data_IF_538479661520
#
_entry.id   IF_538479661520
#
_cell.length_a   1.000
_cell.length_b   1.000
_cell.length_c   1.000
_cell.angle_alpha   90.00
_cell.angle_beta   90.00
_cell.angle_gamma   90.00
#
_symmetry.space_group_name_H-M   'P 1'
#
loop_
_entity.id
_entity.type
_entity.pdbx_description
1 polymer ?
#
# COMPACT_ATOMS: atom_id res chain seq x y z
N UNK A 1 -15.75 2.56 3.44
CA UNK A 1 -15.30 0.90 2.92
C UNK A 1 -16.63 0.11 3.40
N UNK A 2 -16.36 -1.24 3.12
CA UNK A 2 -17.18 -2.52 2.94
C UNK A 2 -16.92 -3.39 4.24
N UNK A 3 -17.18 -4.03 5.19
CA UNK A 3 -16.61 -5.11 6.53
C UNK A 3 -15.57 -5.84 5.72
N UNK A 4 -15.77 -6.34 4.48
CA UNK A 4 -14.00 -7.06 3.81
C UNK A 4 -12.99 -6.51 3.50
N UNK A 5 -13.49 -5.09 3.40
CA UNK A 5 -12.06 -4.16 3.17
C UNK A 5 -11.75 -3.85 3.99
N UNK A 6 -12.58 -3.61 5.71
CA UNK A 6 -11.71 -3.31 6.86
C UNK A 6 -10.85 -4.38 7.12
N UNK A 7 -11.66 -5.82 7.36
CA UNK A 7 -11.39 -6.62 7.15
C UNK A 7 -9.71 -7.12 6.84
N UNK A 8 -9.91 -7.21 5.46
CA UNK A 8 -8.72 -6.79 4.79
C UNK A 8 -7.15 -5.94 5.34
N UNK A 9 -7.84 -4.51 5.37
CA UNK A 9 -7.05 -3.39 6.14
C UNK A 9 -6.41 -3.83 7.11
N UNK A 10 -7.14 -4.37 8.09
CA UNK A 10 -6.94 -5.02 9.71
C UNK A 10 -5.25 -6.10 9.17
N UNK A 11 -5.89 -7.17 8.47
CA UNK A 11 -4.58 -8.28 8.65
C UNK A 11 -3.61 -7.82 7.83
N UNK A 12 -3.43 -6.64 6.70
CA UNK A 12 -2.15 -6.13 6.38
C UNK A 12 -1.97 -4.67 7.09
N UNK A 13 -2.54 -4.12 8.29
CA UNK A 13 -1.93 -3.16 8.77
C UNK A 13 -0.52 -2.98 9.26
N UNK A 14 0.19 -3.48 9.78
CA UNK A 14 1.24 -3.71 10.01
C UNK A 14 2.30 -4.29 9.05
N UNK A 15 2.21 -4.72 7.80
CA UNK A 15 2.62 -5.05 6.35
C UNK A 15 2.76 -3.97 5.72
N UNK A 16 1.97 -2.71 6.21
CA UNK A 16 1.51 -1.69 5.31
C UNK A 16 3.28 -0.98 4.83
N UNK A 17 3.80 -0.59 6.37
CA UNK A 17 5.11 -0.18 5.72
C UNK A 17 6.26 -0.83 4.72
N UNK A 18 5.94 -2.15 5.06
CA UNK A 18 6.55 -3.43 4.19
C UNK A 18 6.06 -3.15 2.68
N UNK A 19 5.09 -3.02 2.19
CA UNK A 19 4.60 -2.64 1.09
C UNK A 19 4.78 -1.21 0.61
N UNK A 20 4.54 -0.46 1.83
CA UNK A 20 5.50 0.81 0.96
C UNK A 20 7.12 0.69 0.38
N UNK A 21 7.69 0.06 1.26
CA UNK A 21 8.90 0.12 0.84
C UNK A 21 9.17 -0.82 -0.29
N UNK A 22 8.64 -1.59 -0.91
CA UNK A 22 8.17 -2.68 -2.01
C UNK A 22 7.91 -1.56 -3.09
N UNK A 23 6.44 -1.17 -2.83
CA UNK A 23 6.77 0.45 -4.15
C UNK A 23 7.68 1.43 -3.99
N UNK A 24 8.38 1.88 -2.98
CA UNK A 24 9.69 2.56 -3.11
C UNK A 24 10.68 2.04 -3.98
N UNK A 25 10.86 0.32 -4.07
CA UNK A 25 11.72 -0.47 -4.72
C UNK A 25 11.91 -0.20 -6.15
N UNK A 26 10.53 -0.34 -6.31
CA UNK A 26 9.84 -0.19 -7.59
C UNK A 26 10.27 1.20 -8.62
N UNK A 27 9.93 2.20 -7.97
CA UNK A 27 10.38 3.75 -8.26
C UNK A 27 11.81 3.88 -8.66
N UNK A 28 12.86 3.33 -7.24
CA UNK A 28 14.16 3.34 -7.48
C UNK A 28 14.40 2.34 -8.87
N UNK A 29 14.01 1.64 -8.92
CA UNK A 29 14.08 0.16 -10.17
C UNK A 29 13.88 1.00 -11.74
N UNK A 30 12.80 2.04 -11.51
CA UNK A 30 12.44 2.65 -12.96
C UNK A 30 13.45 3.52 -12.96
N UNK A 31 13.95 4.27 -11.84
CA UNK A 31 14.63 5.63 -12.29
C UNK A 31 15.86 4.70 -12.30
N UNK A 32 16.55 3.82 -11.75
CA UNK A 32 18.07 3.28 -12.76
C UNK A 32 17.88 2.50 -14.56
N UNK A 33 16.31 2.19 -14.56
CA UNK A 33 16.23 2.29 -16.12
C UNK A 33 16.38 3.39 -16.85
N UNK A 34 15.50 3.85 -16.05
CA UNK A 34 15.87 5.71 -17.10
C UNK A 34 16.83 5.87 -17.22
N UNK A 35 17.84 6.08 -16.09
CA UNK A 35 19.61 6.14 -16.49
C UNK A 35 20.21 5.24 -16.97
N UNK A 36 20.15 4.19 -17.83
CA UNK A 36 20.33 3.48 -18.40
C UNK A 36 20.47 3.58 -19.78
N UNK A 37 18.75 4.39 -19.77
CA UNK A 37 18.13 4.81 -21.40
C UNK A 37 18.76 5.99 -21.47
N UNK A 38 19.29 7.09 -21.00
CA UNK A 38 19.91 8.00 -21.58
C UNK A 38 21.53 7.54 -22.03
N UNK A 39 21.38 7.70 -23.52
CA UNK A 39 22.07 7.51 -23.99
C UNK A 39 23.37 8.58 -23.71
N UNK A 40 24.51 8.83 -24.00
CA UNK A 40 25.72 9.62 -23.74
C UNK A 40 25.39 10.49 -24.80
N UNK A 41 26.00 11.94 -25.10
CA UNK A 41 25.25 12.82 -25.69
C UNK A 41 26.46 12.43 -26.84
N UNK A 42 26.12 12.21 -28.29
CA UNK A 42 26.91 11.73 -29.11
C UNK A 42 27.32 12.88 -29.84
N UNK A 43 28.63 13.26 -29.00
CA UNK A 43 29.73 14.30 -29.79
C UNK A 43 30.15 13.68 -31.12
N UNK A 44 29.03 13.75 -32.26
CA UNK A 44 29.70 13.63 -33.80
C UNK A 44 30.84 14.75 -34.25
N UNK A 45 31.96 14.93 -33.45
CA UNK A 45 32.43 16.36 -33.82
C UNK A 45 33.82 15.88 -34.78
N UNK A 46 33.69 14.68 -36.21
CA UNK A 46 34.19 14.73 -36.94
C UNK A 46 34.39 14.33 -37.93
N UNK A 47 32.86 14.23 -38.90
CA UNK A 47 32.50 14.80 -40.51
C UNK A 47 32.72 15.69 -40.95
N UNK A 48 33.25 15.62 -42.06
CA UNK A 48 33.65 16.88 -42.88
C UNK A 48 32.36 17.16 -43.99
N UNK A 49 31.38 17.72 -43.83
CA UNK A 49 30.02 17.84 -44.66
C UNK A 49 28.41 18.00 -43.07
N UNK A 50 28.66 19.59 -42.80
CA UNK A 50 27.89 19.59 -41.89
C UNK A 50 26.38 19.07 -42.47
N UNK A 51 25.70 18.28 -41.77
CA UNK A 51 24.30 17.94 -41.60
C UNK A 51 23.77 17.06 -40.47
N UNK A 52 24.78 17.27 -38.89
CA UNK A 52 24.27 16.27 -37.90
C UNK A 52 23.40 16.74 -37.60
N UNK A 53 22.18 16.12 -37.50
CA UNK A 53 20.73 15.71 -37.26
C UNK A 53 20.13 15.07 -37.71
N UNK A 54 19.88 14.16 -37.48
CA UNK A 54 19.44 12.87 -37.63
C UNK A 54 19.55 11.71 -36.37
N UNK A 55 19.21 11.65 -35.14
CA UNK A 55 18.79 11.13 -33.87
C UNK A 55 17.72 10.20 -34.89
N UNK A 56 17.66 8.82 -35.46
CA UNK A 56 16.87 8.58 -35.98
C UNK A 56 15.47 8.68 -35.46
N UNK A 57 14.81 9.08 -36.50
CA UNK A 57 13.37 9.25 -35.56
C UNK A 57 12.78 8.36 -34.95
N UNK A 58 13.07 7.06 -35.68
CA UNK A 58 12.27 5.84 -35.00
C UNK A 58 12.91 5.32 -33.33
N UNK A 59 14.17 5.67 -33.44
CA UNK A 59 14.96 5.73 -32.15
C UNK A 59 14.46 6.90 -30.93
N UNK A 60 14.12 8.05 -31.43
CA UNK A 60 13.77 8.74 -30.61
C UNK A 60 12.46 8.64 -29.92
N UNK A 61 11.52 8.36 -30.69
CA UNK A 61 10.02 7.84 -30.61
C UNK A 61 9.73 6.75 -29.56
N UNK A 62 11.12 5.47 -29.84
CA UNK A 62 11.21 4.16 -28.91
C UNK A 62 11.67 4.75 -27.55
N UNK A 63 12.43 5.74 -27.31
CA UNK A 63 12.98 6.61 -25.93
C UNK A 63 11.63 6.88 -25.49
N UNK A 64 11.37 7.86 -26.30
CA UNK A 64 9.65 8.56 -25.93
C UNK A 64 8.83 8.20 -25.12
N UNK A 65 8.37 6.67 -26.15
CA UNK A 65 7.19 5.98 -25.58
C UNK A 65 8.07 5.16 -23.95
N UNK A 66 9.07 4.71 -24.12
CA UNK A 66 9.63 4.04 -22.70
C UNK A 66 9.91 4.98 -21.87
N UNK A 67 10.61 6.15 -21.90
CA UNK A 67 10.25 7.53 -20.73
C UNK A 67 8.47 7.21 -20.18
N UNK A 68 7.68 7.43 -21.26
CA UNK A 68 6.38 7.67 -20.32
C UNK A 68 5.91 6.50 -19.82
N UNK A 69 6.66 5.38 -20.46
CA UNK A 69 5.85 4.36 -19.46
C UNK A 69 6.59 4.45 -18.31
N UNK A 70 7.59 4.30 -18.10
CA UNK A 70 8.78 4.45 -16.16
C UNK A 70 7.82 5.86 -15.57
N UNK A 71 7.56 6.52 -16.25
CA UNK A 71 6.76 8.07 -15.62
C UNK A 71 5.38 7.97 -15.38
N UNK A 72 4.58 6.96 -16.11
CA UNK A 72 3.57 6.18 -15.80
C UNK A 72 3.29 4.93 -14.48
N UNK A 73 4.44 4.39 -14.40
CA UNK A 73 4.59 3.63 -13.69
C UNK A 73 5.16 4.49 -11.96
N UNK A 74 6.03 5.18 -12.52
CA UNK A 74 6.26 5.69 -10.91
C UNK A 74 5.07 7.06 -10.31
N UNK A 75 4.59 7.34 -11.46
CA UNK A 75 3.37 7.89 -10.95
C UNK A 75 1.98 7.09 -10.25
N UNK A 76 1.87 5.96 -10.77
CA UNK A 76 1.29 4.66 -10.24
C UNK A 76 1.46 4.28 -8.61
N UNK A 77 2.81 4.02 -8.97
CA UNK A 77 3.32 3.73 -7.38
C UNK A 77 3.32 4.44 -6.26
N UNK A 78 3.28 6.15 -6.81
CA UNK A 78 3.78 7.17 -5.65
C UNK A 78 1.72 7.53 -4.98
N UNK A 79 1.06 7.25 -6.19
CA UNK A 79 -0.51 6.70 -5.92
C UNK A 79 -0.63 5.73 -5.29
N UNK A 80 -0.34 4.18 -4.75
CA UNK A 80 -0.48 3.42 -4.17
C UNK A 80 0.22 3.74 -2.46
N UNK A 81 1.73 4.03 -2.64
CA UNK A 81 1.95 4.66 -1.79
C UNK A 81 1.10 5.51 -0.83
N UNK A 82 0.76 6.93 -1.29
CA UNK A 82 -0.31 7.41 -0.79
C UNK A 82 -1.54 6.90 -0.36
N UNK A 83 -1.97 6.02 -0.90
CA UNK A 83 -3.56 5.22 0.00
C UNK A 83 -2.94 3.96 0.49
N UNK A 84 -1.95 4.05 0.67
CA UNK A 84 -1.69 2.68 1.70
C UNK A 84 -1.37 3.74 3.02
N UNK A 85 -0.48 4.97 2.89
CA UNK A 85 -0.42 5.46 4.20
C UNK A 85 -1.85 6.15 4.45
N UNK A 86 -2.38 6.67 3.89
CA UNK A 86 -3.47 7.34 4.10
C UNK A 86 -4.40 6.42 5.02
N UNK A 87 -4.75 5.09 4.63
CA UNK A 87 -5.50 3.54 4.79
C UNK A 87 -5.04 3.64 6.02
N UNK A 88 -3.48 3.49 6.54
CA UNK A 88 -2.62 3.09 7.90
C UNK A 88 -3.21 4.10 8.80
N UNK A 89 -2.91 5.42 8.09
CA UNK A 89 -3.31 6.47 8.99
C UNK A 89 -4.78 6.45 10.04
N UNK A 90 -5.13 6.45 9.02
CA UNK A 90 -7.06 6.07 9.37
C UNK A 90 -7.26 5.09 10.62
N UNK A 91 -6.57 4.15 10.10
CA UNK A 91 -6.93 2.89 10.69
C UNK A 91 -5.85 2.83 11.88
N UNK A 92 -4.81 3.49 12.07
CA UNK A 92 -4.18 4.08 13.46
C UNK A 92 -4.92 4.99 14.17
N UNK A 93 -5.49 5.81 13.59
CA UNK A 93 -6.60 7.35 14.34
C UNK A 93 -8.04 6.31 14.95
N UNK A 94 -8.43 5.11 14.20
CA UNK A 94 -9.97 4.43 14.04
C UNK A 94 -9.30 3.41 15.62
N UNK A 95 -8.54 2.74 15.40
CA UNK A 95 -8.12 1.40 16.72
C UNK A 95 -7.73 2.62 17.79
N UNK A 96 -7.07 3.81 17.96
CA UNK A 96 -7.15 4.73 18.90
C UNK A 96 -8.75 5.05 19.42
N UNK A 97 -9.64 4.92 18.77
CA UNK A 97 -10.77 5.50 19.20
C UNK A 97 -11.57 3.84 20.14
N UNK A 98 -11.26 3.05 19.97
CA UNK A 98 -12.16 1.84 20.04
C UNK A 98 -11.58 1.41 21.66
N UNK A 99 -12.56 0.89 22.33
CA UNK A 99 -12.00 0.06 23.52
C UNK A 99 -11.05 -0.39 23.49
N UNK A 100 -10.18 -0.78 24.53
CA UNK A 100 -8.89 -1.23 24.57
C UNK A 100 -9.07 -2.82 24.71
N UNK A 101 -10.51 -3.48 24.93
CA UNK A 101 -11.19 -5.21 24.96
C UNK A 101 -11.35 -4.93 23.54
N UNK A 102 -11.77 -4.37 22.73
CA UNK A 102 -12.26 -4.24 21.72
C UNK A 102 -11.58 -4.46 20.41
N UNK A 103 -10.39 -3.13 20.94
CA UNK A 103 -9.01 -3.35 20.11
C UNK A 103 -8.11 -4.41 20.37
N UNK A 104 -8.21 -5.22 21.27
CA UNK A 104 -7.28 -6.28 21.41
C UNK A 104 -7.66 -7.47 20.96
N UNK A 105 -9.17 -7.95 21.10
CA UNK A 105 -9.60 -8.96 20.33
C UNK A 105 -9.64 -8.50 18.50
N UNK A 106 -9.62 -7.40 18.36
CA UNK A 106 -9.00 -7.38 16.46
C UNK A 106 -7.66 -7.78 16.41
N UNK A 107 -6.88 -7.17 17.24
CA UNK A 107 -5.46 -7.62 17.87
C UNK A 107 -4.88 -8.90 16.99
N UNK A 108 -5.67 -9.49 17.93
CA UNK A 108 -5.44 -11.08 18.32
C UNK A 108 -6.20 -12.09 17.22
N UNK A 109 -7.58 -11.78 16.09
CA UNK A 109 -7.90 -12.10 15.34
C UNK A 109 -7.38 -11.96 14.03
N UNK A 110 -7.48 -10.43 13.62
CA UNK A 110 -7.09 -10.11 12.51
C UNK A 110 -5.29 -9.37 12.32
N UNK A 111 -5.22 -8.55 13.14
CA UNK A 111 -4.01 -8.23 12.81
C UNK A 111 -2.59 -9.12 13.36
N UNK A 112 -2.84 -9.82 14.06
CA UNK A 112 -1.63 -10.56 14.90
C UNK A 112 -0.78 -9.57 15.72
N UNK A 113 -0.12 -10.33 16.52
CA UNK A 113 1.70 -9.40 16.73
C UNK A 113 2.15 -9.08 16.07
N UNK A 114 3.16 -7.63 16.36
CA UNK A 114 3.76 -6.71 15.63
C UNK A 114 4.91 -7.31 15.06
N UNK A 115 4.74 -8.62 15.85
CA UNK A 115 6.59 -9.53 15.48
C UNK A 115 6.38 -10.77 15.70
N UNK A 116 6.81 -11.42 14.28
CA UNK A 116 6.76 -12.60 13.67
C UNK A 116 5.23 -13.33 13.51
N UNK A 117 4.39 -12.50 12.84
CA UNK A 117 3.04 -13.20 12.32
C UNK A 117 3.19 -14.28 11.40
N UNK A 118 4.35 -14.07 10.41
CA UNK A 118 4.30 -15.29 9.37
C UNK A 118 4.48 -16.74 9.79
N UNK A 119 4.94 -16.78 11.09
CA UNK A 119 4.47 -18.64 11.36
C UNK A 119 3.81 -18.29 13.06
N UNK A 120 2.66 -17.43 13.65
CA UNK A 120 2.07 -17.49 14.50
C UNK A 120 0.18 -17.78 13.77
N UNK A 121 0.19 -18.88 14.92
CA UNK A 121 -1.13 -19.72 14.61
C UNK A 121 -2.02 -18.27 14.95
N UNK A 122 -2.88 -18.11 13.95
CA UNK A 122 -4.33 -16.83 14.65
C UNK A 122 -5.01 -18.08 16.03
N UNK A 123 -5.44 -17.14 17.18
CA UNK A 123 -6.13 -17.95 18.32
C UNK A 123 -7.24 -18.40 17.62
N UNK A 124 -7.63 -19.34 18.18
CA UNK A 124 -8.92 -19.97 18.11
C UNK A 124 -10.14 -18.65 19.04
N UNK A 125 -11.56 -18.11 18.39
CA UNK A 125 -12.42 -17.83 19.47
C UNK A 125 -12.54 -17.92 20.96
N UNK A 126 -12.38 -19.02 20.74
CA UNK A 126 -12.37 -19.72 22.44
C UNK A 126 -10.94 -18.94 23.07
N UNK A 127 -9.93 -19.29 22.50
CA UNK A 127 -8.78 -18.62 23.12
C UNK A 127 -8.67 -17.26 23.08
N UNK A 128 -9.35 -16.39 22.47
CA UNK A 128 -9.63 -15.25 22.69
C UNK A 128 -10.38 -14.64 23.60
N UNK A 129 -11.64 -15.27 23.48
CA UNK A 129 -12.90 -14.98 24.51
C UNK A 129 -12.03 -15.48 26.24
N UNK A 130 -11.23 -16.79 26.14
CA UNK A 130 -10.57 -16.80 27.33
C UNK A 130 -9.26 -15.64 28.10
N UNK A 131 -8.88 -15.05 27.17
CA UNK A 131 -8.14 -13.97 26.85
C UNK A 131 -8.49 -12.47 27.37
N UNK A 132 -9.69 -12.27 27.38
CA UNK A 132 -10.68 -10.73 27.32
C UNK A 132 -11.81 -10.90 28.82
N UNK A 133 -11.64 -12.50 29.18
CA UNK A 133 -12.51 -12.81 30.12
C UNK A 133 -13.83 -12.78 29.90
N UNK A 134 -14.38 -13.11 28.79
CA UNK A 134 -15.46 -13.04 27.78
C UNK A 134 -15.97 -14.23 27.62
N UNK A 135 -17.11 -14.51 27.31
CA UNK A 135 -18.02 -15.83 26.55
C UNK A 135 -17.48 -15.62 24.89
N UNK A 136 -17.29 -16.96 24.43
CA UNK A 136 -17.12 -17.33 22.97
C UNK A 136 -18.03 -16.28 21.93
N UNK A 137 -19.18 -16.66 22.63
CA UNK A 137 -20.45 -15.50 21.86
C UNK A 137 -20.20 -14.19 21.94
N UNK A 138 -19.73 -13.66 23.37
CA UNK A 138 -19.40 -12.39 23.45
C UNK A 138 -17.97 -11.72 22.86
N UNK A 139 -17.19 -12.23 22.79
CA UNK A 139 -16.18 -12.32 22.14
C UNK A 139 -16.55 -11.56 20.29
N UNK A 140 -16.84 -13.14 20.10
CA UNK A 140 -17.78 -12.60 18.96
C UNK A 140 -18.41 -11.65 18.24
N UNK A 141 -19.73 -11.20 19.29
CA UNK A 141 -20.40 -10.11 18.70
C UNK A 141 -19.64 -8.89 19.07
N UNK A 142 -18.59 -8.79 20.08
CA UNK A 142 -17.99 -7.57 20.13
C UNK A 142 -17.01 -7.05 18.59
N UNK A 143 -16.13 -8.40 18.20
CA UNK A 143 -15.82 -8.32 16.53
C UNK A 143 -16.63 -7.48 16.06
N UNK A 144 -17.84 -8.17 15.46
CA UNK A 144 -18.83 -7.80 14.76
C UNK A 144 -19.56 -6.26 15.15
N UNK A 145 -19.43 -6.09 16.55
CA UNK A 145 -20.24 -4.49 16.30
C UNK A 145 -19.02 -3.31 16.19
N UNK A 146 -17.95 -3.64 16.66
CA UNK A 146 -16.63 -3.04 15.82
C UNK A 146 -16.10 -2.90 14.79
N UNK A 147 -16.35 -4.20 13.67
CA UNK A 147 -16.32 -4.20 12.45
C UNK A 147 -16.71 -2.90 11.82
N UNK A 148 -18.75 -3.12 12.41
CA UNK A 148 -19.57 -2.18 11.62
C UNK A 148 -19.34 -0.81 12.13
N UNK A 149 -18.87 -0.67 13.54
CA UNK A 149 -18.49 0.81 14.04
C UNK A 149 -16.86 1.33 13.09
N UNK A 150 -15.84 0.55 12.30
CA UNK A 150 -15.27 1.07 11.68
C UNK A 150 -15.41 0.95 10.40
N UNK A 151 -16.46 0.44 9.97
CA UNK A 151 -17.27 0.92 8.41
C UNK A 151 -18.02 1.86 8.63
N UNK A 152 -18.58 2.59 9.68
CA UNK A 152 -19.33 3.71 9.76
C UNK A 152 -18.68 4.84 9.71
N UNK A 153 -16.87 4.79 10.34
CA UNK A 153 -16.36 5.93 10.69
C UNK A 153 -15.47 6.35 9.38
N UNK A 154 -15.50 4.97 8.18
CA UNK A 154 -14.79 5.11 7.30
C UNK A 154 -15.68 5.90 5.90
N UNK A 155 -17.32 5.54 6.19
CA UNK A 155 -17.87 6.59 5.39
C UNK A 155 -18.07 8.28 5.75
N UNK A 156 -17.43 8.64 7.10
CA UNK A 156 -17.32 10.02 7.59
C UNK A 156 -16.07 10.47 7.13
N UNK A 157 -15.18 9.67 6.98
CA UNK A 157 -13.77 10.22 6.47
C UNK A 157 -13.77 10.17 4.98
N UNK A 158 -14.27 11.31 4.28
CA UNK A 158 -13.79 11.69 2.75
C UNK A 158 -12.34 10.85 2.15
N UNK A 159 -12.35 8.88 2.17
CA UNK A 159 -11.00 9.20 1.37
C UNK A 159 -11.26 9.77 0.16
N UNK A 160 -9.99 10.11 -0.67
CA UNK A 160 -10.13 11.03 -1.72
C UNK A 160 -10.14 9.79 -2.99
N UNK A 161 -10.28 8.33 -2.56
CA UNK A 161 -10.75 7.44 -3.36
C UNK A 161 -11.48 6.93 -3.86
N UNK A 162 -12.90 7.24 -2.85
CA UNK A 162 -14.18 6.78 -3.03
C UNK A 162 -14.83 7.44 -4.18
N UNK A 163 -14.40 8.19 -5.05
CA UNK A 163 -15.31 8.77 -6.27
C UNK A 163 -14.92 7.79 -7.28
N UNK A 164 -16.20 6.39 -7.32
CA UNK A 164 -16.02 5.86 -8.60
C UNK A 164 -16.66 6.74 -9.72
#
# INVERSE_FOLDING_TARGET
MTVDEVKNLLKTYYDIPAMVAEEWATIRHCEEEKNKITLPPVNLSGLPGGKGMTGDRTANMALKDQARFYEKEEMDCQKQIADLKEKQNWLGVALGKLDPTDRYILELRYMGGPRKRKYQRRPTWKEIADKVELSERQAREHARIVLLQLTIMSDQIVFPEMVR
#
